data_IF_381327028623
#
_entry.id   IF_381327028623
#
_cell.length_a   1.000
_cell.length_b   1.000
_cell.length_c   1.000
_cell.angle_alpha   90.00
_cell.angle_beta   90.00
_cell.angle_gamma   90.00
#
_symmetry.space_group_name_H-M   'P 1'
#
loop_
_entity.id
_entity.type
_entity.pdbx_description
1 polymer ?
#
# COMPACT_ATOMS: atom_id res chain seq x y z
N UNK A 1 -8.61 -12.16 6.09
CA UNK A 1 -8.00 -11.39 5.58
C UNK A 1 -6.73 -10.53 5.83
N UNK A 2 -5.84 -10.15 4.72
CA UNK A 2 -4.85 -9.42 5.08
C UNK A 2 -4.47 -7.93 4.41
N UNK A 3 -4.82 -7.08 4.96
CA UNK A 3 -4.06 -5.78 4.00
C UNK A 3 -2.98 -5.63 4.19
N UNK A 4 -1.85 -5.02 3.84
CA UNK A 4 -0.49 -4.80 3.06
C UNK A 4 -0.89 -3.29 3.05
N UNK A 5 -0.62 -2.00 3.42
CA UNK A 5 -0.59 -0.72 2.79
C UNK A 5 0.59 0.56 3.11
N UNK A 6 1.40 -0.13 1.47
CA UNK A 6 2.28 0.95 1.44
C UNK A 6 2.29 2.45 1.13
N UNK A 7 2.88 3.55 1.88
CA UNK A 7 2.38 4.57 1.61
C UNK A 7 3.46 4.99 2.47
N UNK A 8 3.44 7.06 2.01
CA UNK A 8 4.47 7.92 2.74
C UNK A 8 3.81 8.43 3.94
N UNK A 9 2.65 7.94 3.94
CA UNK A 9 1.81 8.60 5.39
C UNK A 9 1.19 8.20 6.14
N UNK A 10 1.48 6.79 6.68
CA UNK A 10 0.77 6.01 7.30
C UNK A 10 -0.11 6.84 8.56
N UNK A 11 0.31 7.65 9.35
CA UNK A 11 -0.33 8.14 10.33
C UNK A 11 -1.81 8.84 9.95
N UNK A 12 -2.09 9.30 8.65
CA UNK A 12 -3.37 10.19 8.21
C UNK A 12 -4.17 8.32 8.04
N UNK A 13 -3.70 7.57 7.88
CA UNK A 13 -4.78 6.32 7.89
C UNK A 13 -4.61 5.22 8.46
N UNK A 14 -3.83 5.29 10.20
CA UNK A 14 -4.13 4.72 10.95
C UNK A 14 -5.16 5.33 11.90
N UNK A 15 -5.82 6.93 12.23
CA UNK A 15 -6.78 6.60 12.93
C UNK A 15 -7.92 6.33 11.84
N UNK A 16 -8.85 6.43 10.58
CA UNK A 16 -9.84 5.81 10.24
C UNK A 16 -9.89 4.35 10.17
N UNK A 17 -8.61 3.77 10.14
CA UNK A 17 -8.42 2.09 10.40
C UNK A 17 -8.75 1.66 11.51
N UNK A 18 -8.44 2.63 12.57
CA UNK A 18 -8.45 1.92 14.17
C UNK A 18 -9.97 2.21 14.26
N UNK A 19 -10.95 2.79 13.92
CA UNK A 19 -12.18 2.91 14.50
C UNK A 19 -13.29 2.28 13.60
N UNK A 20 -14.74 2.69 14.89
CA UNK A 20 -15.70 2.00 14.16
C UNK A 20 -15.54 0.65 13.68
N UNK A 21 -16.55 -0.01 12.46
CA UNK A 21 -16.07 -1.16 11.81
C UNK A 21 -14.95 -1.78 11.92
N UNK A 22 -14.38 -0.95 11.32
CA UNK A 22 -12.76 -1.46 11.24
C UNK A 22 -11.96 -1.90 12.36
N UNK A 23 -12.11 -0.97 12.97
CA UNK A 23 -11.79 -1.38 14.15
C UNK A 23 -12.31 -2.52 15.02
N UNK A 24 -13.83 -2.89 14.68
CA UNK A 24 -14.53 -4.25 15.59
C UNK A 24 -14.04 -5.25 14.65
N UNK A 25 -13.65 -5.38 13.26
CA UNK A 25 -13.60 -6.11 12.81
C UNK A 25 -11.90 -6.71 12.69
N UNK A 26 -10.93 -5.93 13.54
CA UNK A 26 -9.70 -6.59 13.69
C UNK A 26 -9.47 -6.51 14.86
N UNK A 27 -10.28 -5.95 15.82
CA UNK A 27 -10.46 -7.07 17.10
C UNK A 27 -11.10 -8.11 17.36
N UNK A 28 -12.37 -8.74 16.10
CA UNK A 28 -12.23 -9.95 16.21
C UNK A 28 -11.51 -10.88 15.21
N UNK A 29 -10.90 -10.38 14.81
CA UNK A 29 -9.41 -10.92 13.80
C UNK A 29 -10.08 -11.34 12.15
N UNK A 30 -11.50 -10.80 12.10
CA UNK A 30 -11.99 -11.26 10.62
C UNK A 30 -10.97 -9.86 9.37
N UNK A 31 -10.86 -9.19 9.70
CA UNK A 31 -9.37 -8.56 8.90
C UNK A 31 -7.88 -8.17 9.65
N UNK A 32 -6.84 -8.41 8.97
CA UNK A 32 -5.96 -7.55 10.05
C UNK A 32 -5.21 -6.63 8.42
N UNK A 33 -4.86 -5.22 9.22
CA UNK A 33 -4.39 -4.10 8.38
C UNK A 33 -3.03 -3.69 9.04
N UNK A 34 -1.68 -3.74 8.01
CA UNK A 34 -0.43 -3.11 8.17
C UNK A 34 0.21 -1.80 7.29
N UNK A 35 -0.05 -0.89 8.20
CA UNK A 35 0.81 -0.26 7.48
C UNK A 35 2.33 0.10 7.24
N UNK A 36 2.91 0.35 6.48
CA UNK A 36 4.07 0.34 5.65
C UNK A 36 4.80 1.97 5.20
N UNK A 37 5.61 2.36 6.13
CA UNK A 37 6.20 3.74 5.86
C UNK A 37 7.16 2.94 4.57
N UNK A 38 6.99 3.77 3.63
CA UNK A 38 7.89 3.44 2.29
C UNK A 38 9.49 3.96 2.55
N UNK A 39 9.56 5.06 3.13
CA UNK A 39 10.94 5.38 3.65
C UNK A 39 11.63 4.27 4.33
N UNK A 40 10.83 3.41 5.46
CA UNK A 40 11.78 2.32 6.04
C UNK A 40 12.52 2.12 5.10
N UNK A 41 12.30 1.43 3.38
CA UNK A 41 12.94 1.07 2.97
C UNK A 41 14.19 1.90 1.72
N UNK A 42 14.26 2.87 2.26
CA UNK A 42 15.32 4.09 1.98
C UNK A 42 16.89 4.19 2.16
N UNK A 43 17.84 3.68 1.43
CA UNK A 43 19.54 4.20 2.02
C UNK A 43 19.75 5.38 2.12
N UNK A 44 19.38 6.35 2.09
CA UNK A 44 19.90 7.58 1.92
C UNK A 44 19.79 8.19 3.51
N UNK A 45 20.35 8.94 4.41
CA UNK A 45 20.59 9.67 5.72
C UNK A 45 18.88 10.61 5.60
N UNK A 46 18.89 11.26 4.58
CA UNK A 46 17.75 11.91 4.37
C UNK A 46 16.52 11.32 4.26
N UNK A 47 16.27 9.81 3.97
CA UNK A 47 15.45 9.05 3.54
C UNK A 47 14.04 9.21 2.47
N UNK A 48 14.83 9.77 0.97
CA UNK A 48 14.42 10.05 0.20
C UNK A 48 13.44 8.86 -1.07
N UNK A 49 12.36 9.51 -1.01
CA UNK A 49 11.58 9.00 -1.77
C UNK A 49 10.73 9.34 -2.24
N UNK A 50 11.60 10.16 -3.46
CA UNK A 50 11.14 10.98 -4.52
C UNK A 50 12.37 10.74 -5.78
N UNK A 51 12.09 10.51 -7.01
CA UNK A 51 12.96 11.06 -7.71
C UNK A 51 12.58 11.88 -9.11
N UNK A 52 13.66 12.41 -9.62
CA UNK A 52 13.52 12.81 -10.94
C UNK A 52 12.92 12.48 -12.30
N UNK A 53 11.77 12.34 -12.92
CA UNK A 53 11.07 12.43 -13.80
C UNK A 53 12.38 12.19 -14.87
N UNK A 54 12.24 11.15 -16.21
CA UNK A 54 13.39 10.89 -17.28
C UNK A 54 12.74 11.96 -17.96
N UNK A 55 13.43 12.04 -19.09
CA UNK A 55 12.82 13.32 -19.76
C UNK A 55 12.48 14.66 -19.45
N UNK A 56 12.63 14.93 -17.95
CA UNK A 56 12.22 16.26 -17.26
C UNK A 56 10.70 16.91 -17.43
N UNK A 57 10.69 18.18 -17.24
CA UNK A 57 9.13 18.49 -16.45
C UNK A 57 9.23 18.92 -15.28
N UNK A 58 8.18 19.48 -14.78
CA UNK A 58 7.86 20.45 -13.41
C UNK A 58 7.34 18.92 -12.61
N UNK A 59 7.59 19.05 -11.04
CA UNK A 59 7.18 17.76 -10.37
C UNK A 59 8.18 16.50 -10.44
N UNK A 60 7.95 15.69 -9.37
CA UNK A 60 9.09 14.44 -8.79
C UNK A 60 7.98 13.14 -9.32
N UNK A 61 7.98 12.04 -9.52
CA UNK A 61 7.91 10.77 -9.15
C UNK A 61 8.32 10.08 -7.96
N UNK A 62 7.83 8.99 -7.78
CA UNK A 62 7.84 8.35 -6.58
C UNK A 62 9.02 7.34 -6.92
N UNK A 63 10.60 7.02 -5.93
CA UNK A 63 11.78 6.28 -6.38
C UNK A 63 11.04 4.65 -6.00
N UNK A 64 11.52 4.38 -7.13
CA UNK A 64 11.11 2.81 -7.32
C UNK A 64 12.03 1.60 -5.77
N UNK A 65 12.96 2.05 -6.21
CA UNK A 65 13.62 0.87 -5.44
C UNK A 65 12.91 1.18 -3.85
N UNK A 66 12.99 1.76 -3.32
CA UNK A 66 11.91 1.70 -1.87
C UNK A 66 10.47 1.42 -1.87
N UNK A 67 9.88 1.49 -3.01
CA UNK A 67 8.50 0.69 -3.13
C UNK A 67 8.82 -0.32 -3.38
N UNK A 68 9.35 -1.24 -4.54
CA UNK A 68 10.05 -2.06 -5.32
C UNK A 68 10.16 -3.13 -3.59
N UNK A 69 11.36 -2.73 -3.13
CA UNK A 69 11.75 -3.34 -1.51
C UNK A 69 11.32 -3.51 -0.50
N UNK A 70 10.13 -2.30 -0.52
CA UNK A 70 9.24 -2.78 0.81
C UNK A 70 8.28 -3.74 0.11
N UNK A 71 7.57 -3.65 -0.68
CA UNK A 71 6.47 -4.26 -1.43
C UNK A 71 7.85 -6.34 -1.23
N UNK A 72 8.60 -6.26 -2.16
CA UNK A 72 9.23 -7.89 -2.32
C UNK A 72 9.42 -8.48 -0.69
N UNK A 73 10.14 -7.33 0.25
CA UNK A 73 10.51 -7.78 2.05
C UNK A 73 9.25 -7.99 2.06
N UNK A 74 8.32 -7.65 2.26
CA UNK A 74 6.68 -7.53 3.03
C UNK A 74 6.05 -8.74 2.61
N UNK A 75 5.98 -8.75 1.28
CA UNK A 75 5.15 -10.10 0.86
C UNK A 75 6.03 -11.43 0.86
N UNK A 76 7.57 -11.70 0.92
CA UNK A 76 8.06 -12.51 0.05
C UNK A 76 7.80 -13.68 -0.36
N UNK A 77 7.54 -15.03 -0.10
CA UNK A 77 6.63 -15.91 -0.92
C UNK A 77 5.30 -15.54 -1.25
N UNK A 78 4.57 -14.94 -0.74
CA UNK A 78 3.41 -14.46 -0.84
C UNK A 78 3.25 -13.32 -2.14
N UNK A 79 4.04 -13.15 -2.61
CA UNK A 79 4.09 -12.14 -4.03
C UNK A 79 3.73 -12.23 -4.96
N UNK A 80 3.58 -13.33 -5.28
CA UNK A 80 2.96 -13.95 -6.15
C UNK A 80 1.96 -14.57 -6.74
N UNK A 81 1.38 -14.62 -4.99
CA UNK A 81 -0.44 -14.60 -4.90
C UNK A 81 -0.59 -13.42 -4.39
N UNK A 82 -0.46 -12.45 -4.08
CA UNK A 82 -0.93 -11.57 -3.63
C UNK A 82 -1.69 -10.29 -4.41
N UNK A 83 -2.30 -9.95 -4.25
CA UNK A 83 -3.27 -8.90 -5.28
C UNK A 83 -2.76 -8.09 -4.67
N UNK A 84 -2.26 -7.07 -5.66
CA UNK A 84 -1.35 -5.77 -5.12
C UNK A 84 -2.12 -4.87 -6.27
N UNK A 85 -2.46 -4.23 -5.33
CA UNK A 85 -3.12 -2.77 -6.21
C UNK A 85 -2.54 -1.51 -6.20
N UNK A 86 -1.88 -0.81 -7.27
CA UNK A 86 -1.40 0.56 -7.29
C UNK A 86 -2.70 1.70 -7.89
N UNK A 87 -2.70 2.55 -6.18
CA UNK A 87 -4.07 3.40 -6.68
C UNK A 87 -3.66 4.34 -7.46
N UNK A 88 -4.27 5.16 -8.23
CA UNK A 88 -4.40 6.48 -9.47
C UNK A 88 -5.49 6.42 -10.24
N UNK A 89 -5.17 7.34 -10.49
CA UNK A 89 -6.32 8.02 -10.97
C UNK A 89 -6.91 8.26 -12.33
N UNK A 90 -5.39 7.57 -13.17
CA UNK A 90 -5.74 6.41 -14.16
C UNK A 90 -5.98 5.28 -14.42
N UNK A 91 -6.46 4.55 -13.35
CA UNK A 91 -6.11 3.16 -12.94
C UNK A 91 -7.94 3.03 -13.30
N UNK A 92 -8.48 2.19 -12.79
CA UNK A 92 -9.96 1.37 -13.05
C UNK A 92 -10.80 1.81 -11.93
N UNK A 93 -11.82 2.82 -12.09
CA UNK A 93 -12.92 3.29 -11.50
C UNK A 93 -13.23 2.01 -10.06
N UNK A 94 -13.38 2.49 -9.14
CA UNK A 94 -13.93 1.00 -8.02
C UNK A 94 -15.21 1.59 -7.98
N UNK A 95 -16.08 0.24 -8.19
CA UNK A 95 -17.09 0.06 -8.04
C UNK A 95 -17.13 -1.12 -7.24
N UNK A 96 -18.65 -1.87 -6.50
CA UNK A 96 -19.01 -2.66 -6.16
C UNK A 96 -18.74 -4.21 -6.26
N UNK A 97 -18.80 -4.53 -7.45
CA UNK A 97 -18.65 -5.47 -8.36
C UNK A 97 -17.42 -5.90 -7.79
N UNK A 98 -16.35 -4.19 -8.16
CA UNK A 98 -15.02 -4.56 -7.86
C UNK A 98 -14.60 -5.02 -6.16
N UNK A 99 -15.33 -4.47 -5.36
CA UNK A 99 -15.13 -4.87 -4.11
C UNK A 99 -15.77 -5.67 -3.97
N UNK A 100 -16.71 -6.44 -4.21
CA UNK A 100 -16.92 -8.28 -4.12
C UNK A 100 -15.98 -9.27 -4.35
N UNK A 101 -14.95 -9.05 -5.64
CA UNK A 101 -14.32 -9.42 -6.27
C UNK A 101 -12.85 -9.21 -5.58
N UNK A 102 -12.52 -8.64 -4.66
CA UNK A 102 -11.25 -8.39 -3.86
C UNK A 102 -11.34 -9.04 -2.68
N UNK A 103 -13.14 -8.87 -2.15
CA UNK A 103 -13.10 -9.97 -1.10
C UNK A 103 -13.22 -11.01 -1.17
N UNK A 104 -13.03 -11.78 -2.31
CA UNK A 104 -12.35 -13.13 -2.46
C UNK A 104 -11.09 -13.27 -2.22
N UNK A 105 -10.18 -12.29 -2.08
CA UNK A 105 -8.86 -12.50 -2.02
C UNK A 105 -7.88 -12.77 -0.56
N UNK A 106 -7.17 -13.43 -0.16
CA UNK A 106 -6.63 -13.88 1.50
C UNK A 106 -5.77 -13.00 1.59
N UNK A 107 -5.09 -12.03 0.70
CA UNK A 107 -3.95 -11.05 1.21
C UNK A 107 -4.34 -9.92 -0.37
N UNK A 108 -4.50 -8.65 0.35
CA UNK A 108 -3.99 -7.53 -0.71
C UNK A 108 -3.03 -6.87 -0.21
N UNK A 109 -2.09 -5.87 -1.16
CA UNK A 109 -1.59 -4.99 -1.06
C UNK A 109 -1.85 -3.76 -1.92
N UNK A 110 -1.94 -2.39 -1.13
CA UNK A 110 -2.30 -1.29 -1.78
C UNK A 110 -0.90 -0.53 -1.63
N UNK A 111 -0.50 0.24 -2.82
CA UNK A 111 0.58 0.89 -3.24
C UNK A 111 -0.23 2.61 -3.48
N UNK A 112 0.43 3.67 -2.22
CA UNK A 112 -0.52 4.78 -2.51
C UNK A 112 0.47 5.46 -2.11
#
# INVERSE_FOLDING_TARGET
MRFDVFTLFPGILAGPLSESILRRAQDRRIISVALHDIRDWTTDRHRTADDTPYGGGAGMVMAAPPIVNAVEETLGDDLATTRILVMSAGGRPFTQSGAHDLAGSPRIALIC
#
